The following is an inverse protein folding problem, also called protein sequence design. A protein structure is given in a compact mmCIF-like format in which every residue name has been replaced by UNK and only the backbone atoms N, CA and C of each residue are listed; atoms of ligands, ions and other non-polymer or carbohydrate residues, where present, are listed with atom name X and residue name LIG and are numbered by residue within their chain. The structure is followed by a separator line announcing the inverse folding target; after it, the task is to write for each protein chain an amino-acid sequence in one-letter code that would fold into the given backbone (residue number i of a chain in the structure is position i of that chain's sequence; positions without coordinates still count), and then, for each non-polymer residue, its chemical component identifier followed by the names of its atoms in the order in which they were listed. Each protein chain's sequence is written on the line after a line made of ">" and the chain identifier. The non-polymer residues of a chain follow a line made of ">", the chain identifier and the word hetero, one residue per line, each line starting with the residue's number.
data_IF_680125991776
#
_entry.id   IF_680125991776
#
_cell.length_a   1.000
_cell.length_b   1.000
_cell.length_c   1.000
_cell.angle_alpha   90.00
_cell.angle_beta   90.00
_cell.angle_gamma   90.00
#
_symmetry.space_group_name_H-M   'P 1'
#
loop_
_entity.id
_entity.type
_entity.pdbx_description
1 polymer ?
#
# COMPACT_ATOMS: atom_id res chain seq x y z
N UNK A 1 -19.80 43.63 16.16
CA UNK A 1 -20.89 43.04 15.84
C UNK A 1 -22.37 44.44 15.61
N UNK A 2 -23.00 44.73 16.63
CA UNK A 2 -23.42 45.92 16.57
C UNK A 2 -23.81 47.30 15.66
N UNK A 3 -21.99 47.75 15.84
CA UNK A 3 -21.57 48.13 14.75
C UNK A 3 -21.48 48.13 13.24
N UNK A 4 -21.57 46.76 12.54
CA UNK A 4 -21.41 46.14 12.02
C UNK A 4 -22.55 45.69 11.32
N UNK A 5 -24.03 46.31 11.60
CA UNK A 5 -24.71 45.82 11.41
C UNK A 5 -25.24 44.11 11.57
N UNK A 6 -24.73 43.06 12.16
CA UNK A 6 -24.30 41.61 11.81
C UNK A 6 -25.13 41.19 12.98
N UNK A 7 -25.68 40.16 12.88
CA UNK A 7 -26.55 39.35 13.85
C UNK A 7 -25.42 38.92 15.14
N UNK A 8 -26.26 39.32 16.96
CA UNK A 8 -25.56 38.66 17.60
C UNK A 8 -24.80 37.64 17.90
N UNK A 9 -25.43 36.71 17.68
CA UNK A 9 -24.82 35.28 17.25
C UNK A 9 -23.97 34.55 16.30
N UNK A 10 -23.69 35.19 15.54
CA UNK A 10 -22.76 35.03 14.00
C UNK A 10 -23.69 34.10 13.41
N UNK A 11 -25.32 33.64 13.49
CA UNK A 11 -26.00 32.78 12.97
C UNK A 11 -26.90 33.93 11.85
N UNK A 12 -27.21 33.15 10.84
CA UNK A 12 -28.42 33.41 9.68
C UNK A 12 -28.44 32.06 8.72
N UNK A 13 -29.45 32.13 8.36
CA UNK A 13 -30.07 31.70 7.41
C UNK A 13 -29.32 31.61 5.95
N UNK A 14 -29.20 30.16 5.68
CA UNK A 14 -28.65 30.32 4.10
C UNK A 14 -29.71 29.39 3.04
N UNK A 15 -29.62 29.70 1.87
CA UNK A 15 -29.98 29.43 0.76
C UNK A 15 -29.36 28.53 0.04
N UNK A 16 -30.05 27.53 -0.42
CA UNK A 16 -29.13 26.03 -1.31
C UNK A 16 -28.94 26.31 -2.44
N UNK A 17 -27.70 26.16 -2.95
CA UNK A 17 -27.19 26.69 -4.08
C UNK A 17 -27.24 26.27 -5.06
N UNK A 18 -28.23 24.71 -4.79
CA UNK A 18 -28.64 24.11 -6.29
C UNK A 18 -30.14 24.35 -6.59
N UNK A 19 -31.12 24.51 -5.21
CA UNK A 19 -32.38 24.80 -5.32
C UNK A 19 -32.79 25.74 -4.95
N UNK A 20 -32.11 26.77 -4.74
CA UNK A 20 -32.52 28.14 -3.95
C UNK A 20 -33.53 28.15 -2.84
N UNK A 21 -34.10 26.81 -2.09
CA UNK A 21 -34.59 26.76 -0.83
C UNK A 21 -33.85 27.39 0.27
N UNK A 22 -34.77 27.94 1.12
CA UNK A 22 -33.82 28.23 2.59
C UNK A 22 -33.61 27.09 3.59
N UNK A 23 -32.83 26.80 4.32
CA UNK A 23 -32.54 25.82 4.83
C UNK A 23 -33.47 26.04 5.92
N UNK A 24 -33.75 24.52 6.95
CA UNK A 24 -34.27 24.71 8.25
C UNK A 24 -33.69 25.70 9.31
N UNK A 25 -32.93 25.78 9.52
CA UNK A 25 -31.77 25.86 10.77
C UNK A 25 -30.83 26.88 9.92
N UNK A 26 -30.84 27.79 11.11
CA UNK A 26 -29.50 29.26 11.18
C UNK A 26 -28.48 28.18 10.84
N UNK A 27 -27.23 28.40 10.19
CA UNK A 27 -25.93 28.30 10.15
C UNK A 27 -24.80 29.17 10.99
N UNK A 28 -23.81 29.08 11.65
CA UNK A 28 -22.88 30.03 11.87
C UNK A 28 -22.03 30.03 10.48
N UNK A 29 -21.79 31.44 9.85
CA UNK A 29 -20.85 32.05 9.22
C UNK A 29 -20.17 32.89 9.58
N UNK A 30 -18.87 32.73 9.04
CA UNK A 30 -17.49 33.55 9.93
C UNK A 30 -16.33 33.55 8.71
N UNK A 31 -16.14 34.56 8.51
CA UNK A 31 -14.29 34.50 8.53
C UNK A 31 -13.14 33.69 9.03
N UNK A 32 -12.44 32.93 8.32
CA UNK A 32 -11.69 32.18 8.66
C UNK A 32 -10.54 32.06 8.23
N UNK A 33 -9.22 32.08 8.46
CA UNK A 33 -7.95 32.10 7.86
C UNK A 33 -7.45 30.63 7.87
N UNK A 34 -7.38 30.46 6.84
CA UNK A 34 -7.23 28.66 6.08
C UNK A 34 -5.86 28.74 5.72
N UNK A 35 -5.40 27.79 6.34
CA UNK A 35 -3.84 27.36 5.84
C UNK A 35 -3.87 25.98 5.08
N UNK A 36 -3.26 26.40 4.28
CA UNK A 36 -2.62 24.90 3.39
C UNK A 36 -1.54 24.47 3.91
N UNK A 37 -1.59 22.98 4.72
CA UNK A 37 -0.15 22.19 5.13
C UNK A 37 0.71 21.51 3.63
N UNK A 38 1.60 21.24 3.88
CA UNK A 38 2.64 20.80 2.70
C UNK A 38 2.17 19.46 2.34
N UNK A 39 0.96 19.15 2.96
CA UNK A 39 0.80 16.94 2.86
C UNK A 39 -0.05 16.91 1.52
N UNK A 40 0.61 17.09 0.14
CA UNK A 40 0.23 17.39 -1.19
C UNK A 40 -0.45 15.50 -1.80
N UNK A 41 -1.09 15.46 -2.36
CA UNK A 41 -1.44 13.95 -2.80
C UNK A 41 -0.49 13.47 -3.69
N UNK A 42 0.25 14.60 -4.60
CA UNK A 42 0.81 14.02 -5.46
C UNK A 42 2.68 13.62 -5.19
N UNK A 43 2.77 14.06 -3.69
CA UNK A 43 3.89 13.74 -2.68
C UNK A 43 3.53 11.64 -2.77
N UNK A 44 2.27 11.56 -2.35
CA UNK A 44 2.28 10.51 -1.69
C UNK A 44 1.35 9.38 -2.44
N UNK A 45 1.25 9.53 -3.83
CA UNK A 45 0.78 8.73 -4.78
C UNK A 45 2.15 7.64 -5.00
N UNK A 46 2.02 6.70 -5.40
CA UNK A 46 3.10 5.87 -5.70
C UNK A 46 2.42 4.38 -5.98
N UNK A 47 3.18 3.80 -7.39
CA UNK A 47 2.42 2.71 -8.08
C UNK A 47 3.93 1.72 -8.56
N UNK A 48 3.64 0.59 -8.46
CA UNK A 48 5.11 0.07 -9.40
C UNK A 48 4.13 -1.63 -9.88
N UNK A 49 4.81 -2.03 -11.33
CA UNK A 49 5.10 -3.09 -11.47
C UNK A 49 6.51 -4.16 -11.10
N UNK A 50 7.00 -3.79 -11.54
CA UNK A 50 8.32 -4.16 -11.74
C UNK A 50 9.78 -2.84 -11.39
N UNK A 51 10.87 -3.28 -10.29
CA UNK A 51 11.58 -2.41 -10.42
C UNK A 51 12.83 -2.91 -9.28
N UNK A 52 13.96 -2.91 -8.79
CA UNK A 52 14.99 -2.85 -8.63
C UNK A 52 14.65 -4.17 -7.07
N UNK A 53 15.51 -5.03 -7.06
CA UNK A 53 15.76 -5.71 -5.82
C UNK A 53 16.80 -6.12 -5.20
N UNK A 54 16.63 -6.67 -4.07
CA UNK A 54 17.99 -6.12 -2.94
C UNK A 54 18.87 -7.60 -3.64
N UNK A 55 20.10 -7.36 -3.45
CA UNK A 55 21.27 -8.35 -3.57
C UNK A 55 20.89 -9.47 -3.01
N UNK A 56 20.75 -9.34 -1.60
CA UNK A 56 21.19 -10.42 -0.52
C UNK A 56 19.79 -11.49 -0.58
N UNK A 57 18.60 -10.81 -0.20
CA UNK A 57 17.10 -11.65 -0.27
C UNK A 57 16.21 -11.48 -1.62
N UNK A 58 17.04 -10.92 -2.50
CA UNK A 58 15.96 -10.62 -4.01
C UNK A 58 14.71 -9.82 -3.73
N UNK A 59 14.33 -9.72 -2.57
CA UNK A 59 12.75 -8.80 -2.34
C UNK A 59 13.18 -7.51 -3.09
N UNK A 60 12.00 -6.82 -3.40
CA UNK A 60 11.91 -5.52 -3.69
C UNK A 60 12.29 -4.50 -2.90
N UNK A 61 13.19 -3.45 -3.48
CA UNK A 61 13.65 -2.31 -2.63
C UNK A 61 12.12 -1.55 -2.02
N UNK A 62 12.47 -0.90 -0.70
CA UNK A 62 11.63 -0.51 -0.15
C UNK A 62 11.86 1.33 -0.55
N UNK A 63 10.42 1.94 -0.16
CA UNK A 63 10.27 3.57 -0.57
C UNK A 63 10.73 4.25 -2.01
N UNK A 64 9.40 5.06 -2.12
CA UNK A 64 8.49 5.78 -4.04
C UNK A 64 10.23 6.36 -4.52
N UNK A 65 11.08 7.06 -3.83
CA UNK A 65 12.52 7.40 -4.54
C UNK A 65 13.59 6.03 -5.07
N UNK A 66 13.09 4.81 -4.59
CA UNK A 66 13.64 3.57 -5.23
C UNK A 66 12.98 3.21 -5.89
N UNK A 67 11.86 3.61 -6.50
CA UNK A 67 10.66 2.73 -7.31
C UNK A 67 10.36 1.47 -6.48
N UNK A 68 10.34 1.58 -4.67
CA UNK A 68 9.95 0.20 -4.18
C UNK A 68 8.60 0.38 -4.08
N UNK A 69 8.38 -1.16 -3.38
CA UNK A 69 7.44 -1.46 -3.12
C UNK A 69 7.17 -1.28 -1.49
N UNK A 70 5.48 -1.43 -1.89
CA UNK A 70 4.84 -1.72 -0.82
C UNK A 70 5.03 -3.00 0.18
N UNK A 71 5.53 -2.88 1.62
CA UNK A 71 5.81 -4.04 2.68
C UNK A 71 4.32 -4.88 2.64
N UNK A 72 4.42 -5.55 2.41
CA UNK A 72 3.36 -6.72 2.93
C UNK A 72 3.60 -7.64 4.50
N UNK A 73 3.15 -6.95 4.85
CA UNK A 73 3.29 -7.13 7.09
C UNK A 73 2.72 -8.53 7.19
N UNK A 74 3.17 -8.63 8.13
CA UNK A 74 2.80 -10.17 9.22
C UNK A 74 1.47 -10.14 9.71
N UNK A 75 0.87 -8.89 9.74
CA UNK A 75 -1.11 -8.58 10.30
C UNK A 75 -1.46 -8.73 9.09
N UNK A 76 -0.99 -8.71 7.69
CA UNK A 76 -1.74 -8.50 6.41
C UNK A 76 -1.75 -10.09 5.53
N UNK A 77 -0.63 -11.40 6.07
CA UNK A 77 -0.57 -11.98 6.28
C UNK A 77 -1.51 -12.63 6.78
N UNK A 78 -1.65 -12.77 8.45
CA UNK A 78 -2.68 -13.21 8.97
C UNK A 78 -3.90 -13.00 8.50
N UNK A 79 -4.29 -11.77 8.25
CA UNK A 79 -5.82 -11.38 7.53
C UNK A 79 -6.20 -12.62 6.56
N UNK A 80 -5.04 -12.78 5.36
CA UNK A 80 -5.34 -13.68 4.53
C UNK A 80 -5.40 -15.01 4.53
N UNK A 81 -4.43 -15.32 6.05
CA UNK A 81 -4.92 -16.90 6.70
C UNK A 81 -6.07 -17.13 7.06
N UNK A 82 -6.79 -15.93 8.03
CA UNK A 82 -8.08 -15.83 8.38
C UNK A 82 -9.17 -16.40 7.32
N UNK A 83 -9.01 -15.74 6.55
CA UNK A 83 -9.58 -15.71 5.09
C UNK A 83 -9.28 -17.18 4.22
N UNK A 84 -8.41 -17.81 5.06
CA UNK A 84 -8.35 -19.37 4.14
C UNK A 84 -8.11 -19.21 2.55
N UNK A 85 -7.04 -17.90 2.05
CA UNK A 85 -6.63 -17.55 1.21
C UNK A 85 -5.09 -17.97 0.54
N UNK A 86 -5.43 -19.89 0.57
CA UNK A 86 -3.75 -20.33 0.34
C UNK A 86 -3.36 -19.94 -0.80
N UNK A 87 -4.03 -19.35 -2.05
CA UNK A 87 -3.07 -19.93 -2.83
C UNK A 87 -3.01 -17.80 -3.31
N UNK A 88 -3.48 -17.06 -3.19
CA UNK A 88 -3.18 -15.84 -2.95
C UNK A 88 -1.72 -15.72 -1.61
N UNK A 89 -1.92 -16.33 -0.44
CA UNK A 89 -0.81 -16.04 0.27
C UNK A 89 0.69 -16.32 -0.24
N UNK A 90 0.52 -17.61 -0.98
CA UNK A 90 1.86 -18.12 -2.00
C UNK A 90 1.78 -17.44 -3.21
N UNK A 91 1.09 -16.74 -3.79
CA UNK A 91 1.90 -16.07 -5.09
C UNK A 91 2.17 -14.80 -4.32
N UNK A 92 1.46 -14.37 -3.41
CA UNK A 92 2.37 -13.19 -2.71
C UNK A 92 3.72 -13.05 -2.29
N UNK A 93 3.74 -14.44 -1.38
CA UNK A 93 5.44 -14.52 -0.80
C UNK A 93 6.11 -15.11 -1.77
N UNK A 94 5.84 -15.65 -2.92
CA UNK A 94 6.82 -16.66 -3.30
C UNK A 94 7.06 -15.54 -5.23
N UNK A 95 6.32 -15.71 -5.99
CA UNK A 95 6.05 -15.54 -7.35
C UNK A 95 6.39 -13.83 -7.45
N UNK A 96 5.37 -12.80 -6.42
CA UNK A 96 5.68 -11.75 -6.50
C UNK A 96 6.93 -10.91 -5.42
N UNK A 97 7.83 -12.05 -4.98
CA UNK A 97 8.70 -11.36 -3.81
C UNK A 97 9.70 -11.84 -4.14
N UNK A 98 10.10 -12.89 -4.03
CA UNK A 98 12.00 -13.34 -4.00
C UNK A 98 11.79 -14.81 -4.71
N UNK A 99 11.06 -15.32 -5.26
CA UNK A 99 11.49 -16.30 -6.36
C UNK A 99 11.82 -15.91 -7.85
N UNK A 100 13.37 -15.76 -8.03
CA UNK A 100 14.27 -15.25 -8.79
C UNK A 100 13.51 -16.08 -10.54
N UNK A 101 13.26 -17.11 -10.45
CA UNK A 101 12.87 -17.79 -12.03
C UNK A 101 11.81 -17.78 -11.96
N UNK A 102 10.85 -17.95 -10.93
CA UNK A 102 9.09 -17.98 -10.79
C UNK A 102 8.75 -16.59 -11.21
N UNK A 103 9.56 -15.61 -10.85
CA UNK A 103 9.10 -14.19 -10.73
C UNK A 103 8.76 -13.88 -12.55
N UNK A 104 10.25 -14.05 -13.39
CA UNK A 104 10.44 -13.71 -14.57
C UNK A 104 9.47 -14.71 -15.37
N UNK A 105 9.47 -16.41 -14.98
CA UNK A 105 8.27 -16.84 -15.71
C UNK A 105 7.06 -16.49 -15.85
N UNK A 106 6.59 -16.08 -14.71
CA UNK A 106 5.24 -15.36 -14.22
C UNK A 106 4.84 -14.11 -14.63
N UNK A 107 6.23 -13.23 -15.15
CA UNK A 107 5.86 -12.28 -15.98
C UNK A 107 6.05 -12.63 -17.66
N UNK A 108 6.50 -13.34 -18.17
CA UNK A 108 6.65 -14.37 -19.70
C UNK A 108 4.77 -15.02 -20.03
N UNK A 109 4.54 -15.84 -18.78
CA UNK A 109 3.26 -16.53 -18.96
C UNK A 109 2.07 -15.36 -18.89
N UNK A 110 1.97 -14.30 -18.24
CA UNK A 110 1.37 -13.31 -18.10
C UNK A 110 0.90 -12.01 -20.17
N UNK A 111 2.17 -12.05 -20.34
CA UNK A 111 2.47 -11.66 -21.59
C UNK A 111 2.26 -11.96 -22.73
N UNK A 112 2.47 -13.67 -22.25
CA UNK A 112 1.84 -15.02 -23.59
C UNK A 112 0.80 -15.16 -23.48
N UNK A 113 -0.01 -14.95 -22.05
CA UNK A 113 -1.60 -15.18 -21.51
C UNK A 113 -1.50 -17.25 -21.61
N UNK A 114 -0.58 -17.42 -20.99
CA UNK A 114 -0.37 -18.59 -20.30
C UNK A 114 -0.50 -18.92 -18.94
N UNK A 115 -1.14 -19.74 -18.69
CA UNK A 115 -0.98 -20.41 -17.29
C UNK A 115 0.27 -20.02 -16.62
N UNK A 116 0.10 -19.39 -14.80
CA UNK A 116 0.91 -18.92 -14.23
C UNK A 116 2.14 -20.30 -13.71
N UNK A 117 2.89 -20.33 -13.42
CA UNK A 117 4.05 -21.48 -13.19
C UNK A 117 4.02 -21.85 -11.68
N UNK A 118 3.72 -23.05 -11.23
CA UNK A 118 4.07 -23.40 -9.91
C UNK A 118 5.64 -22.46 -9.14
N UNK A 119 5.06 -22.13 -7.99
CA UNK A 119 5.91 -21.09 -7.11
C UNK A 119 6.88 -22.14 -6.70
N UNK A 120 8.10 -21.46 -7.04
CA UNK A 120 9.48 -22.54 -6.00
C UNK A 120 9.68 -22.06 -4.52
N UNK A 121 10.89 -22.09 -4.15
CA UNK A 121 11.05 -22.04 -2.64
C UNK A 121 11.61 -20.59 -2.75
N UNK A 122 11.53 -19.86 -1.97
CA UNK A 122 11.71 -18.25 -1.56
C UNK A 122 13.32 -18.15 -1.28
N UNK A 123 14.10 -17.21 -2.16
CA UNK A 123 15.83 -16.83 -2.10
C UNK A 123 16.12 -16.62 -0.11
N UNK A 124 15.03 -16.31 0.22
CA UNK A 124 15.15 -15.62 1.80
C UNK A 124 15.19 -16.70 2.91
N UNK A 125 14.93 -18.24 2.41
CA UNK A 125 14.67 -19.21 3.11
C UNK A 125 16.46 -19.16 2.55
N UNK A 126 16.67 -19.29 1.68
CA UNK A 126 18.41 -19.88 1.08
C UNK A 126 18.93 -19.37 2.40
N UNK A 127 18.99 -17.96 1.84
CA UNK A 127 19.95 -17.02 3.02
C UNK A 127 19.93 -17.37 4.30
N UNK A 128 19.01 -17.64 5.12
CA UNK A 128 18.50 -18.33 6.25
C UNK A 128 19.09 -19.66 6.24
N UNK A 129 19.16 -20.17 5.42
CA UNK A 129 19.98 -21.49 5.45
C UNK A 129 21.29 -21.78 5.63
N UNK A 130 21.81 -20.74 4.44
CA UNK A 130 23.21 -20.48 4.69
C UNK A 130 23.87 -19.50 6.05
N UNK A 131 23.06 -18.39 6.51
CA UNK A 131 23.60 -17.94 7.71
C UNK A 131 23.08 -19.40 9.04
N UNK A 132 22.34 -20.16 9.33
CA UNK A 132 22.59 -21.10 9.94
C UNK A 132 23.86 -22.07 9.66
N UNK A 133 24.20 -22.68 8.45
CA UNK A 133 25.24 -23.32 8.28
C UNK A 133 26.49 -22.56 8.53
N UNK A 134 26.16 -20.85 8.48
CA UNK A 134 27.91 -20.07 8.92
C UNK A 134 27.88 -20.39 10.29
N UNK A 135 26.97 -20.63 11.55
CA UNK A 135 27.16 -20.94 12.82
C UNK A 135 27.70 -22.42 12.99
N UNK A 136 27.58 -23.11 11.98
CA UNK A 136 28.28 -24.80 11.95
C UNK A 136 26.91 -25.56 12.56
N UNK A 137 25.68 -24.85 11.99
CA UNK A 137 24.51 -25.74 12.24
C UNK A 137 24.26 -27.04 10.96
N UNK A 138 24.63 -28.21 10.87
CA UNK A 138 23.93 -28.79 9.78
C UNK A 138 22.52 -29.07 9.32
N UNK A 139 21.63 -28.55 8.21
CA UNK A 139 20.26 -28.23 8.63
C UNK A 139 20.11 -29.29 7.46
N UNK A 140 19.44 -30.35 7.32
CA UNK A 140 19.38 -31.30 6.28
C UNK A 140 17.50 -31.02 6.10
N UNK A 141 17.02 -31.20 4.74
CA UNK A 141 15.90 -31.38 4.78
C UNK A 141 15.55 -32.71 3.71
N UNK A 142 14.52 -33.27 4.13
CA UNK A 142 13.68 -34.76 3.72
C UNK A 142 13.28 -34.59 2.06
#
# INVERSE_FOLDING_TARGET
>A
IAKANLPTFGHTYLFDGETGEQFHQKATVGVIYMIKLHHMVDDKMHARSIGPYSLITQQPLGGKAQFGGQRFGEMEVWALEAYGASNILQELLTLKSDDIIGRAKTYESIVKGDNIPRAGIPESFNVLVHELRGLGLDLKFE
#
